data_IF_658482805675
#
_entry.id   IF_658482805675
#
_cell.length_a   1.000
_cell.length_b   1.000
_cell.length_c   1.000
_cell.angle_alpha   90.00
_cell.angle_beta   90.00
_cell.angle_gamma   90.00
#
_symmetry.space_group_name_H-M   'P 1'
#
loop_
_entity.id
_entity.type
_entity.pdbx_description
1 polymer ?
#
# COMPACT_ATOMS: atom_id res chain seq x y z
N UNK A 1 30.20 3.57 -2.54
CA UNK A 1 28.98 3.17 -3.37
C UNK A 1 27.80 3.39 -2.98
N UNK A 2 26.86 4.29 -3.41
CA UNK A 2 25.55 4.81 -2.91
C UNK A 2 24.70 3.92 -2.46
N UNK A 3 24.45 4.31 -1.35
CA UNK A 3 23.55 3.65 -0.37
C UNK A 3 22.66 2.78 -1.12
N UNK A 4 21.79 3.46 -1.88
CA UNK A 4 20.42 3.03 -2.71
C UNK A 4 20.65 2.67 -3.47
N UNK A 5 21.76 1.89 -4.16
CA UNK A 5 22.17 1.24 -4.98
C UNK A 5 23.13 -0.05 -4.86
N UNK A 6 22.96 0.03 -3.49
CA UNK A 6 23.48 -1.53 -3.21
C UNK A 6 22.58 -2.41 -2.46
N UNK A 7 23.13 -3.19 -2.64
CA UNK A 7 21.76 -4.65 -2.19
C UNK A 7 21.61 -4.85 -1.14
N UNK A 8 20.36 -5.19 -0.41
CA UNK A 8 19.41 -5.58 0.34
C UNK A 8 19.16 -6.63 0.76
N UNK A 9 19.08 -7.25 1.80
CA UNK A 9 18.47 -8.56 2.14
C UNK A 9 17.01 -8.73 3.18
N UNK A 10 16.18 -8.57 2.80
CA UNK A 10 14.76 -8.67 3.23
C UNK A 10 14.78 -9.72 4.42
N UNK A 11 13.70 -9.26 5.90
CA UNK A 11 14.17 -10.46 6.86
C UNK A 11 13.68 -11.85 7.10
N UNK A 12 13.29 -12.01 5.61
CA UNK A 12 12.85 -13.59 4.98
C UNK A 12 13.68 -14.16 4.15
N UNK A 13 15.07 -13.12 4.78
CA UNK A 13 16.39 -13.91 3.27
C UNK A 13 16.52 -13.44 1.84
N UNK A 14 15.13 -12.94 1.64
CA UNK A 14 15.40 -12.75 0.17
C UNK A 14 16.25 -11.31 -0.08
N UNK A 15 16.95 -11.57 -1.03
CA UNK A 15 18.01 -10.43 -1.60
C UNK A 15 17.20 -9.77 -2.45
N UNK A 16 17.27 -8.29 -2.40
CA UNK A 16 17.28 -7.24 -3.79
C UNK A 16 18.77 -6.87 -3.78
N UNK A 17 18.30 -6.62 -5.31
CA UNK A 17 19.63 -5.61 -6.12
C UNK A 17 20.05 -4.00 -5.26
N UNK A 18 18.59 -3.68 -5.08
CA UNK A 18 19.13 -2.35 -4.58
C UNK A 18 17.87 -1.82 -3.70
N UNK A 19 17.89 -0.49 -3.14
CA UNK A 19 16.84 -0.30 -2.32
C UNK A 19 15.57 0.22 -2.55
N UNK A 20 15.30 0.10 -3.71
CA UNK A 20 13.92 1.09 -4.63
C UNK A 20 13.21 0.08 -5.10
N UNK A 21 11.91 0.39 -4.31
CA UNK A 21 11.10 -0.28 -4.53
C UNK A 21 9.77 0.29 -5.83
N UNK A 22 8.77 -0.71 -5.93
CA UNK A 22 7.51 0.32 -7.13
C UNK A 22 6.68 0.00 -5.68
N UNK A 23 6.36 1.13 -4.81
CA UNK A 23 5.43 1.22 -4.02
C UNK A 23 3.79 1.08 -4.95
N UNK A 24 2.87 0.87 -4.43
CA UNK A 24 1.82 0.44 -4.93
C UNK A 24 1.04 1.88 -5.38
N UNK A 25 0.12 2.29 -6.92
CA UNK A 25 0.01 2.81 -7.43
C UNK A 25 -1.29 1.60 -8.24
N UNK A 26 -2.62 2.20 -7.62
CA UNK A 26 -4.09 1.62 -8.06
C UNK A 26 -4.40 2.44 -9.74
N UNK A 27 -4.40 1.82 -10.77
CA UNK A 27 -4.38 2.66 -12.00
C UNK A 27 -5.81 2.44 -12.50
N UNK A 28 -6.51 1.51 -11.69
CA UNK A 28 -8.15 1.98 -11.24
C UNK A 28 -8.42 1.49 -13.41
N UNK A 29 -8.05 0.44 -14.06
CA UNK A 29 -8.68 0.07 -15.51
C UNK A 29 -8.47 -1.17 -15.59
N UNK A 30 -8.87 -1.78 -15.13
CA UNK A 30 -9.78 -3.01 -14.86
C UNK A 30 -11.13 -3.43 -15.06
N UNK A 31 -11.42 -4.49 -15.13
CA UNK A 31 -13.17 -4.48 -14.88
C UNK A 31 -14.22 -4.29 -13.86
N UNK A 32 -15.23 -3.77 -13.65
CA UNK A 32 -15.68 -3.39 -12.60
C UNK A 32 -16.06 -4.85 -11.73
N UNK A 33 -16.03 -5.71 -12.22
CA UNK A 33 -15.60 -7.22 -11.79
C UNK A 33 -14.66 -7.33 -11.17
N UNK A 34 -13.32 -6.33 -11.27
CA UNK A 34 -12.05 -6.33 -10.74
C UNK A 34 -11.29 -7.75 -11.40
N UNK A 35 -11.18 -7.50 -12.96
CA UNK A 35 -10.91 -8.96 -13.37
C UNK A 35 -9.88 -7.59 -13.93
N UNK A 36 -8.34 -8.18 -14.49
CA UNK A 36 -7.38 -7.22 -15.29
C UNK A 36 -7.28 -7.53 -16.58
N UNK A 37 -7.40 -6.32 -16.85
CA UNK A 37 -7.73 -5.33 -18.41
C UNK A 37 -6.02 -6.07 -19.17
N UNK A 38 -6.14 -5.65 -19.89
CA UNK A 38 -4.69 -5.95 -21.16
C UNK A 38 -3.89 -4.31 -20.58
N UNK A 39 -4.69 -3.10 -20.37
CA UNK A 39 -4.39 -1.63 -19.66
C UNK A 39 -3.61 -2.11 -18.49
N UNK A 40 -3.26 -2.79 -17.35
CA UNK A 40 -3.53 -3.02 -16.35
C UNK A 40 -1.81 -3.98 -16.88
N UNK A 41 -1.74 -5.05 -17.77
CA UNK A 41 -0.98 -5.74 -18.03
C UNK A 41 0.60 -4.72 -18.67
N UNK A 42 0.16 -4.00 -19.48
CA UNK A 42 1.26 -3.18 -20.17
C UNK A 42 1.29 -2.25 -19.72
N UNK A 43 0.96 -1.79 -18.42
CA UNK A 43 1.35 -0.63 -17.21
C UNK A 43 2.38 -1.42 -16.76
N UNK A 44 1.66 -2.66 -16.29
CA UNK A 44 3.16 -3.26 -15.47
C UNK A 44 4.43 -4.00 -16.37
N UNK A 45 4.03 -4.31 -17.26
CA UNK A 45 5.30 -4.58 -18.29
C UNK A 45 6.50 -3.77 -18.46
N UNK A 46 5.59 -2.08 -18.60
CA UNK A 46 6.38 -1.08 -19.36
C UNK A 46 7.26 -0.50 -17.76
N UNK A 47 6.84 -1.64 -16.36
CA UNK A 47 7.67 -1.20 -15.38
C UNK A 47 8.26 -2.49 -14.63
N UNK A 48 8.58 -3.62 -15.42
CA UNK A 48 9.52 -4.61 -15.08
C UNK A 48 10.53 -4.02 -14.29
N UNK A 49 11.26 -3.18 -15.30
CA UNK A 49 12.35 -3.22 -14.69
C UNK A 49 12.87 -2.11 -13.81
N UNK A 50 11.96 -0.84 -13.44
CA UNK A 50 11.80 -0.35 -12.26
C UNK A 50 12.39 -0.24 -11.50
N UNK A 51 12.30 -1.29 -10.34
CA UNK A 51 12.59 -1.96 -8.92
C UNK A 51 13.03 -3.41 -8.76
N UNK A 52 14.14 -3.90 -8.08
CA UNK A 52 13.49 -5.05 -7.84
C UNK A 52 12.82 -6.00 -6.94
N UNK A 53 11.93 -4.82 -5.88
CA UNK A 53 10.52 -5.53 -5.70
C UNK A 53 9.32 -4.31 -5.86
N UNK A 54 8.50 -4.98 -6.33
CA UNK A 54 7.45 -4.33 -7.17
C UNK A 54 6.29 -4.67 -6.22
N UNK A 55 5.56 -3.43 -5.49
CA UNK A 55 4.15 -3.87 -4.93
C UNK A 55 3.09 -3.21 -6.20
N UNK A 56 1.90 -4.33 -6.02
CA UNK A 56 0.54 -4.38 -6.87
C UNK A 56 -0.01 -2.24 -6.69
N UNK A 57 -1.16 -2.40 -7.04
CA UNK A 57 -2.31 -1.31 -6.25
C UNK A 57 -3.16 -2.57 -5.36
N UNK A 58 -4.15 -1.81 -4.92
CA UNK A 58 -4.63 -2.65 -4.42
C UNK A 58 -5.88 -3.41 -4.72
N UNK A 59 -5.52 -4.89 -4.27
CA UNK A 59 -6.09 -5.87 -4.84
C UNK A 59 -7.63 -6.06 -3.61
N UNK A 60 -8.49 -6.20 -3.86
CA UNK A 60 -9.61 -6.18 -2.49
C UNK A 60 -9.95 -7.35 -2.31
N UNK A 61 -9.97 -8.03 -1.10
CA UNK A 61 -9.93 -9.23 -0.59
C UNK A 61 -11.44 -9.80 -1.15
N UNK A 62 -12.74 -9.19 -1.31
CA UNK A 62 -13.75 -8.91 -1.22
C UNK A 62 -14.51 -8.05 -1.54
N UNK A 63 -15.45 -8.28 -2.01
CA UNK A 63 -16.52 -7.06 -3.03
C UNK A 63 -16.63 -5.97 -2.40
N UNK A 64 -17.42 -6.29 -1.22
CA UNK A 64 -17.82 -5.02 -0.38
C UNK A 64 -16.52 -4.41 0.39
N UNK A 65 -15.21 -4.69 0.35
CA UNK A 65 -14.10 -4.14 0.70
C UNK A 65 -13.43 -3.16 -1.26
N UNK A 66 -14.20 -3.06 -1.58
CA UNK A 66 -13.68 -2.75 -3.18
C UNK A 66 -13.47 -1.14 -2.57
N UNK A 67 -12.33 -0.01 -3.03
CA UNK A 67 -11.96 0.64 -2.86
C UNK A 67 -12.36 1.35 -4.50
N UNK A 68 -12.05 1.06 -5.30
CA UNK A 68 -11.96 1.61 -6.59
C UNK A 68 -13.26 1.30 -7.49
N UNK A 69 -13.46 1.67 -8.46
CA UNK A 69 -14.44 1.16 -9.30
C UNK A 69 -14.30 0.28 -10.20
N UNK A 70 -13.09 0.61 -11.12
CA UNK A 70 -11.85 -0.29 -11.86
C UNK A 70 -11.14 -0.79 -11.54
N UNK A 71 -11.17 -0.81 -9.47
CA UNK A 71 -9.68 -1.47 -9.20
C UNK A 71 -9.83 -2.97 -9.27
N UNK A 72 -8.37 -4.02 -9.50
CA UNK A 72 -8.40 -5.65 -9.69
C UNK A 72 -8.93 -6.18 -8.01
N UNK A 73 -9.41 -7.13 -8.18
CA UNK A 73 -9.78 -8.01 -6.64
C UNK A 73 -9.11 -9.20 -6.72
N UNK A 74 -8.39 -9.68 -5.85
CA UNK A 74 -8.12 -11.52 -5.32
C UNK A 74 -9.69 -12.00 -4.55
N UNK A 75 -10.82 -11.41 -4.50
CA UNK A 75 -11.62 -12.08 -3.86
C UNK A 75 -12.71 -13.10 -4.63
N UNK A 76 -12.09 -13.81 -5.67
CA UNK A 76 -12.60 -14.89 -6.23
C UNK A 76 -11.84 -15.68 -7.59
N UNK A 77 -11.62 -16.87 -7.35
CA UNK A 77 -10.92 -17.31 -7.93
C UNK A 77 -10.89 -16.96 -9.90
N UNK A 78 -12.03 -16.66 -10.06
CA UNK A 78 -11.97 -15.99 -11.33
C UNK A 78 -11.08 -15.22 -11.78
N UNK A 79 -10.21 -14.55 -10.58
CA UNK A 79 -9.18 -13.28 -10.35
C UNK A 79 -7.79 -13.83 -11.12
N UNK A 80 -8.06 -15.38 -10.95
CA UNK A 80 -6.43 -16.05 -11.19
C UNK A 80 -6.32 -15.90 -12.32
N UNK A 81 -6.46 -15.60 -13.44
CA UNK A 81 -5.88 -16.17 -14.63
C UNK A 81 -4.97 -14.49 -14.57
N UNK A 82 -5.90 -13.93 -14.47
CA UNK A 82 -5.15 -12.04 -14.26
C UNK A 82 -4.36 -11.89 -13.55
N UNK A 83 -4.21 -12.27 -12.60
CA UNK A 83 -3.45 -11.98 -11.59
C UNK A 83 -2.26 -12.62 -11.96
N UNK A 84 -2.29 -14.14 -12.20
CA UNK A 84 -1.23 -14.59 -12.79
C UNK A 84 -0.45 -14.50 -14.29
N UNK A 85 -0.83 -13.34 -15.11
CA UNK A 85 -0.49 -12.55 -16.13
C UNK A 85 -0.02 -11.11 -15.47
N UNK A 86 -0.51 -10.58 -14.45
CA UNK A 86 0.03 -9.68 -13.61
C UNK A 86 1.28 -10.20 -12.92
N UNK A 87 1.44 -10.78 -12.14
CA UNK A 87 2.46 -11.18 -11.35
C UNK A 87 3.59 -11.54 -13.06
N UNK A 88 3.10 -12.18 -14.04
CA UNK A 88 4.10 -12.87 -15.08
C UNK A 88 4.71 -11.18 -15.66
N UNK A 89 4.09 -10.46 -15.27
CA UNK A 89 4.46 -8.93 -16.80
C UNK A 89 5.56 -8.05 -15.40
N UNK A 90 5.33 -8.14 -13.90
CA UNK A 90 5.69 -7.36 -12.96
C UNK A 90 7.22 -8.26 -13.22
N UNK A 91 7.24 -9.64 -12.94
CA UNK A 91 8.59 -10.41 -12.89
C UNK A 91 9.24 -10.47 -13.94
N UNK A 92 8.59 -10.25 -15.29
CA UNK A 92 9.37 -10.09 -16.51
C UNK A 92 10.97 -10.17 -16.43
N UNK A 93 11.96 -9.08 -15.90
CA UNK A 93 12.42 -8.45 -15.40
C UNK A 93 13.69 -8.67 -14.11
N UNK A 94 13.24 -10.15 -13.65
CA UNK A 94 13.62 -10.24 -12.55
C UNK A 94 13.38 -9.76 -11.33
N UNK A 95 12.24 -9.04 -11.28
CA UNK A 95 12.02 -8.45 -10.09
C UNK A 95 11.09 -9.13 -8.62
N UNK A 96 10.80 -9.14 -7.82
CA UNK A 96 9.74 -9.76 -7.10
C UNK A 96 8.30 -8.90 -6.92
N UNK A 97 7.36 -10.13 -7.58
CA UNK A 97 6.04 -8.78 -7.24
C UNK A 97 5.42 -9.38 -6.46
N UNK A 98 4.71 -8.26 -5.44
CA UNK A 98 4.10 -8.21 -4.40
C UNK A 98 2.52 -7.96 -4.95
N UNK A 99 1.97 -9.09 -3.82
CA UNK A 99 0.49 -8.44 -4.36
C UNK A 99 -0.34 -8.24 -3.34
N UNK A 100 -0.72 -6.62 -3.23
CA UNK A 100 -1.67 -5.77 -2.23
C UNK A 100 -2.22 -6.08 -1.54
N UNK A 101 -2.56 -6.88 -0.97
CA UNK A 101 -4.23 -7.02 -0.05
C UNK A 101 -4.77 -6.74 0.61
N UNK A 102 -6.07 -5.75 0.31
CA UNK A 102 -7.27 -4.88 1.38
C UNK A 102 -8.43 -5.15 1.03
N UNK A 103 -8.81 -4.48 2.32
CA UNK A 103 -10.36 -3.91 2.46
C UNK A 103 -10.60 -2.66 2.87
N UNK A 104 -11.07 -2.20 2.04
CA UNK A 104 -11.46 -0.37 2.64
C UNK A 104 -12.36 -0.29 3.63
N UNK A 105 -12.98 -0.94 3.91
CA UNK A 105 -13.80 -0.67 4.84
C UNK A 105 -14.43 0.56 4.47
N UNK A 106 -14.73 1.91 5.44
CA UNK A 106 -15.88 3.25 5.52
C UNK A 106 -15.12 4.02 4.21
N UNK A 107 -14.03 3.89 3.27
CA UNK A 107 -13.84 4.24 2.24
C UNK A 107 -14.20 3.55 0.99
N UNK A 108 -14.73 2.28 1.13
CA UNK A 108 -15.68 1.73 0.33
C UNK A 108 -17.17 2.61 -0.72
N UNK A 109 -17.39 3.22 -0.11
CA UNK A 109 -18.67 3.87 -0.77
C UNK A 109 -17.93 5.06 -1.02
N UNK A 110 -16.50 5.85 -1.83
CA UNK A 110 -15.94 6.83 -2.15
C UNK A 110 -16.05 7.15 -3.54
N UNK A 111 -16.46 6.23 -4.47
CA UNK A 111 -16.36 6.32 -6.01
C UNK A 111 -17.89 5.40 -6.72
N UNK A 112 -18.94 5.48 -5.77
CA UNK A 112 -20.30 5.34 -6.09
C UNK A 112 -20.81 3.72 -6.33
N UNK A 113 -19.72 2.62 -5.52
CA UNK A 113 -19.76 1.27 -5.48
C UNK A 113 -21.46 0.91 -4.30
N UNK A 114 -22.03 0.56 -5.31
CA UNK A 114 -23.16 0.51 -4.55
C UNK A 114 -23.83 -0.35 -3.59
N UNK A 115 -22.73 -0.72 -2.00
CA UNK A 115 -22.00 -1.77 -1.40
C UNK A 115 -22.77 -1.10 -0.12
N UNK A 116 -22.59 -1.66 0.66
CA UNK A 116 -23.00 -1.81 2.46
C UNK A 116 -21.26 -1.14 2.77
N UNK A 117 -21.66 -0.12 3.35
CA UNK A 117 -20.26 0.00 4.07
C UNK A 117 -20.13 -0.19 5.57
N UNK A 118 -19.03 -0.79 5.79
CA UNK A 118 -18.36 -1.54 6.70
C UNK A 118 -17.87 -0.56 7.60
N UNK A 119 -17.63 -0.61 9.25
CA UNK A 119 -16.65 -0.29 10.01
C UNK A 119 -16.67 -1.23 11.13
N UNK A 120 -15.61 -1.22 12.33
CA UNK A 120 -15.66 -0.86 13.52
C UNK A 120 -16.86 -0.91 14.31
N UNK A 121 -17.38 0.03 14.24
CA UNK A 121 -18.78 0.93 14.50
C UNK A 121 -19.77 1.78 13.96
N UNK A 122 -20.92 1.93 13.81
CA UNK A 122 -21.62 2.56 13.22
C UNK A 122 -21.14 4.16 13.47
N UNK A 123 -21.14 4.97 12.26
CA UNK A 123 -20.48 6.12 11.87
C UNK A 123 -21.52 6.48 10.47
N UNK A 124 -22.16 7.95 11.12
CA UNK A 124 -22.26 8.76 9.90
C UNK A 124 -20.81 9.67 9.61
N UNK A 125 -20.98 9.22 8.21
CA UNK A 125 -19.88 10.45 7.02
C UNK A 125 -20.52 11.46 6.56
N UNK A 126 -19.60 12.02 6.37
CA UNK A 126 -20.13 13.26 5.48
C UNK A 126 -19.50 13.37 4.09
N UNK A 127 -18.59 13.05 4.27
CA UNK A 127 -17.24 13.08 3.13
C UNK A 127 -16.80 11.49 2.86
N UNK A 128 -16.77 11.34 1.18
CA UNK A 128 -16.69 12.49 -0.11
C UNK A 128 -18.67 13.12 -0.18
N UNK A 129 -19.58 12.29 0.32
CA UNK A 129 -21.01 13.00 0.13
C UNK A 129 -21.25 11.68 1.84
N UNK A 130 -22.47 12.12 2.48
CA UNK A 130 -22.74 11.50 3.42
C UNK A 130 -23.68 10.25 3.02
N UNK A 131 -22.70 9.30 4.19
CA UNK A 131 -23.28 8.04 3.90
C UNK A 131 -23.04 7.21 5.54
N UNK A 132 -24.03 6.38 5.83
CA UNK A 132 -23.76 5.19 6.95
C UNK A 132 -23.05 4.67 6.60
N UNK A 133 -21.99 3.98 8.06
CA UNK A 133 -21.11 2.57 7.95
C UNK A 133 -22.05 1.70 8.74
N UNK A 134 -22.09 1.04 8.29
CA UNK A 134 -22.41 -0.06 9.26
C UNK A 134 -21.21 -1.32 9.67
N UNK A 135 -21.89 -1.61 11.56
CA UNK A 135 -21.19 -2.29 12.81
C UNK A 135 -20.99 -4.02 11.95
N UNK A 136 -19.44 -3.95 11.81
CA UNK A 136 -19.16 -5.55 11.61
C UNK A 136 -19.98 -6.57 12.81
N UNK A 137 -20.75 -7.69 12.53
CA UNK A 137 -20.60 -8.41 13.18
C UNK A 137 -19.52 -9.41 13.48
N UNK A 138 -19.57 -10.01 14.74
CA UNK A 138 -18.16 -11.31 15.14
C UNK A 138 -18.20 -12.03 13.69
N UNK A 139 -18.95 -12.63 12.83
CA UNK A 139 -19.00 -13.83 12.29
C UNK A 139 -18.57 -12.76 11.32
N UNK A 140 -19.05 -11.70 10.72
CA UNK A 140 -18.28 -11.02 9.38
C UNK A 140 -17.08 -10.47 9.74
N UNK A 141 -16.68 -10.15 10.73
CA UNK A 141 -15.32 -10.39 11.17
C UNK A 141 -14.40 -11.71 11.06
N UNK A 142 -15.38 -12.46 11.19
CA UNK A 142 -14.75 -14.00 10.63
C UNK A 142 -14.34 -14.81 9.20
N UNK A 143 -15.32 -14.12 8.49
CA UNK A 143 -15.72 -13.70 6.64
C UNK A 143 -14.62 -13.06 6.45
N UNK A 144 -14.39 -12.10 6.71
CA UNK A 144 -13.36 -11.30 6.14
C UNK A 144 -11.66 -11.86 6.86
N UNK A 145 -11.18 -12.40 7.79
CA UNK A 145 -10.48 -13.14 7.90
C UNK A 145 -10.06 -14.16 7.32
N UNK A 146 -11.54 -15.19 6.54
CA UNK A 146 -11.26 -16.23 5.50
C UNK A 146 -10.79 -15.49 4.10
N UNK A 147 -11.74 -14.33 4.00
CA UNK A 147 -11.34 -13.74 2.89
C UNK A 147 -9.68 -13.49 2.57
N UNK A 148 -8.87 -13.11 3.71
CA UNK A 148 -7.59 -12.26 3.95
C UNK A 148 -6.56 -13.51 2.95
N UNK A 149 -6.82 -15.13 3.82
CA UNK A 149 -6.81 -16.28 3.70
C UNK A 149 -6.71 -16.80 1.86
N UNK A 150 -7.97 -16.57 1.74
CA UNK A 150 -8.46 -16.86 0.54
C UNK A 150 -7.91 -16.30 -0.77
N UNK A 151 -7.43 -15.02 -0.17
CA UNK A 151 -6.40 -14.16 -1.33
C UNK A 151 -5.33 -14.23 -1.37
N UNK A 152 -4.56 -14.90 -0.19
CA UNK A 152 -3.32 -15.09 -0.10
C UNK A 152 -3.28 -16.39 -1.09
N UNK A 153 -4.02 -17.86 -0.54
CA UNK A 153 -3.93 -18.57 -1.55
C UNK A 153 -3.87 -17.91 -3.27
N UNK A 154 -4.72 -17.13 -3.48
CA UNK A 154 -5.03 -16.84 -4.95
C UNK A 154 -3.78 -16.06 -5.18
N UNK A 155 -3.12 -15.66 -4.45
CA UNK A 155 -1.67 -15.12 -4.96
C UNK A 155 -0.61 -15.92 -5.10
N UNK A 156 -0.98 -17.16 -3.98
CA UNK A 156 0.49 -18.41 -4.30
C UNK A 156 0.09 -18.68 -5.65
N UNK A 157 -0.92 -19.24 -5.87
CA UNK A 157 -1.07 -19.95 -6.93
C UNK A 157 -1.06 -19.04 -8.52
N UNK A 158 -1.19 -17.55 -8.15
CA UNK A 158 -1.17 -16.66 -9.05
C UNK A 158 0.69 -16.82 -9.42
N UNK A 159 1.22 -17.05 -8.72
CA UNK A 159 2.83 -17.18 -9.03
C UNK A 159 3.63 -15.74 -8.51
N UNK A 160 2.64 -14.58 -7.62
CA UNK A 160 3.12 -13.74 -6.91
C UNK A 160 4.26 -14.42 -5.75
N UNK A 161 5.57 -13.33 -6.40
CA UNK A 161 6.99 -13.96 -4.81
C UNK A 161 6.19 -13.30 -3.44
N UNK A 162 5.02 -12.42 -3.11
CA UNK A 162 4.69 -12.33 -1.68
C UNK A 162 3.23 -11.49 -2.03
N UNK A 163 3.35 -10.96 -0.67
CA UNK A 163 1.80 -10.71 -0.45
C UNK A 163 1.95 -9.38 0.33
N UNK A 164 1.96 -8.13 0.47
CA UNK A 164 1.51 -6.98 1.41
C UNK A 164 0.18 -7.28 1.80
N UNK A 165 -0.03 -6.93 3.62
CA UNK A 165 -0.81 -6.57 4.13
C UNK A 165 -1.29 -4.95 3.84
N UNK A 166 -2.19 -4.29 3.57
CA UNK A 166 -2.52 -3.05 4.05
C UNK A 166 -3.73 -2.70 5.15
N UNK A 167 -2.99 -1.78 5.88
CA UNK A 167 -3.41 -1.49 7.17
C UNK A 167 -3.51 0.41 7.26
N UNK A 168 -2.97 0.86 6.10
CA UNK A 168 -2.46 2.19 6.14
C UNK A 168 -3.98 2.75 5.56
N UNK A 169 -3.75 4.16 5.44
CA UNK A 169 -5.01 5.60 4.88
C UNK A 169 -6.31 5.13 5.21
N UNK A 170 -6.47 4.65 6.15
CA UNK A 170 -8.03 4.45 6.62
C UNK A 170 -8.63 2.98 6.29
N UNK A 171 -7.71 2.48 5.54
CA UNK A 171 -8.31 0.55 5.37
C UNK A 171 -9.26 0.32 6.82
N UNK A 172 -9.80 -1.09 6.46
CA UNK A 172 -10.85 -1.57 7.68
C UNK A 172 -10.33 -1.79 8.66
N UNK A 173 -8.63 -2.56 8.40
CA UNK A 173 -7.65 -2.91 9.66
C UNK A 173 -7.10 -2.01 10.43
N UNK A 174 -6.96 -0.76 9.75
CA UNK A 174 -6.30 0.26 10.62
C UNK A 174 -7.94 1.21 11.36
N UNK A 175 -9.12 0.93 10.83
CA UNK A 175 -10.15 1.25 11.85
C UNK A 175 -10.83 0.97 13.01
N UNK A 176 -9.84 -0.32 13.20
CA UNK A 176 -10.32 -1.04 14.23
C UNK A 176 -9.25 -0.64 15.22
N UNK A 177 -8.00 -0.44 14.88
CA UNK A 177 -6.67 0.27 15.46
C UNK A 177 -7.08 1.33 16.41
N UNK A 178 -7.93 2.42 15.37
CA UNK A 178 -8.09 4.07 16.05
C UNK A 178 -9.49 4.23 16.48
N UNK A 179 -9.18 4.93 17.41
CA UNK A 179 -10.16 5.40 18.32
C UNK A 179 -11.05 6.08 17.46
N UNK A 180 -11.08 6.96 16.86
CA UNK A 180 -11.80 7.68 16.02
C UNK A 180 -12.71 7.12 15.79
N UNK A 181 -12.39 5.41 14.97
CA UNK A 181 -13.52 4.94 14.25
C UNK A 181 -14.09 4.00 14.61
N UNK A 182 -13.27 3.49 15.87
CA UNK A 182 -13.84 2.30 16.84
C UNK A 182 -14.31 2.72 18.41
N UNK A 183 -15.58 2.45 18.32
CA UNK A 183 -16.17 2.48 19.74
C UNK A 183 -16.83 1.51 20.42
N UNK A 184 -16.41 0.12 19.81
CA UNK A 184 -16.66 -0.77 20.19
C UNK A 184 -16.26 -1.28 21.73
N UNK A 185 -16.90 -2.21 22.67
CA UNK A 185 -16.73 -2.32 23.44
C UNK A 185 -16.20 -3.66 24.03
N UNK A 186 -16.20 -4.45 22.97
CA UNK A 186 -16.26 -5.70 23.06
C UNK A 186 -15.00 -6.39 22.87
N UNK A 187 -14.00 -7.81 22.42
CA UNK A 187 -12.72 -7.84 22.17
C UNK A 187 -11.66 -7.23 21.42
N UNK A 188 -12.86 -6.81 20.17
CA UNK A 188 -12.32 -5.61 19.15
C UNK A 188 -12.08 -4.39 19.59
N UNK A 189 -13.02 -4.16 20.56
CA UNK A 189 -13.11 -2.67 20.81
C UNK A 189 -11.95 -1.72 21.69
N UNK A 190 -12.24 -0.49 22.10
CA UNK A 190 -11.53 0.43 22.84
C UNK A 190 -10.99 0.21 23.97
N UNK A 191 -11.70 -0.74 24.94
CA UNK A 191 -11.33 -0.74 26.13
C UNK A 191 -9.41 -1.29 26.76
N UNK A 192 -9.25 -1.79 25.54
CA UNK A 192 -7.73 -1.91 25.50
C UNK A 192 -7.09 -1.97 24.34
N UNK A 193 -5.55 -1.16 24.25
CA UNK A 193 -4.53 -1.79 23.14
C UNK A 193 -4.99 -3.18 22.41
N UNK A 194 -4.27 -4.13 23.48
CA UNK A 194 -5.09 -5.44 22.40
C UNK A 194 -5.79 -5.72 21.98
N UNK A 195 -7.69 -4.63 22.68
CA UNK A 195 -8.47 -5.26 21.82
C UNK A 195 -8.43 -4.57 20.24
N UNK A 196 -7.91 -3.47 20.22
CA UNK A 196 -8.16 -2.55 19.16
C UNK A 196 -7.14 -3.31 17.98
N UNK A 197 -5.94 -3.92 18.75
CA UNK A 197 -4.93 -4.19 17.59
C UNK A 197 -5.55 -5.83 17.17
N UNK A 198 -6.65 -6.57 18.34
CA UNK A 198 -6.94 -7.97 17.59
C UNK A 198 -6.95 -8.45 16.50
N UNK A 199 -7.60 -7.99 15.82
CA UNK A 199 -8.42 -7.99 14.12
C UNK A 199 -7.03 -8.09 13.20
N UNK A 200 -6.31 -7.24 13.62
CA UNK A 200 -4.83 -7.19 12.44
C UNK A 200 -3.80 -8.05 13.12
N UNK A 201 -3.94 -8.62 14.62
CA UNK A 201 -3.18 -9.60 14.91
C UNK A 201 -3.64 -11.02 14.64
N UNK A 202 -5.06 -11.54 14.41
CA UNK A 202 -5.77 -12.03 13.97
C UNK A 202 -5.50 -12.56 12.32
N UNK A 203 -5.54 -11.39 11.52
CA UNK A 203 -5.01 -11.70 9.94
C UNK A 203 -4.25 -11.97 9.77
N UNK A 204 -2.63 -11.48 10.44
CA UNK A 204 -1.75 -11.85 10.36
C UNK A 204 -1.23 -13.17 10.60
N UNK A 205 -1.87 -13.56 12.12
CA UNK A 205 -1.19 -14.71 11.99
C UNK A 205 -1.94 -15.79 10.45
N UNK A 206 -3.67 -15.42 10.58
CA UNK A 206 -4.07 -16.77 9.89
C UNK A 206 -3.58 -16.58 8.66
N UNK A 207 -2.81 -15.15 7.76
CA UNK A 207 -3.00 -15.05 6.60
C UNK A 207 -1.44 -15.99 6.99
N UNK A 208 -0.10 -15.99 7.92
CA UNK A 208 0.95 -16.81 8.28
C UNK A 208 1.36 -18.07 7.94
N UNK A 209 -0.14 -18.56 8.68
CA UNK A 209 -0.56 -20.11 8.87
C UNK A 209 -0.25 -20.39 7.27
N UNK A 210 -1.26 -20.18 6.33
CA UNK A 210 -1.51 -20.28 4.90
C UNK A 210 -0.01 -19.91 4.34
N UNK A 211 0.57 -19.09 4.08
CA UNK A 211 2.07 -19.07 3.92
C UNK A 211 2.89 -20.03 4.22
N UNK A 212 2.96 -20.43 5.56
CA UNK A 212 3.71 -21.35 5.85
C UNK A 212 3.35 -23.04 5.39
N UNK A 213 2.18 -23.20 5.33
CA UNK A 213 1.84 -24.01 4.61
C UNK A 213 1.83 -24.23 3.12
N UNK A 214 1.69 -23.40 2.66
CA UNK A 214 1.05 -23.41 0.55
C UNK A 214 1.74 -22.51 0.52
N UNK A 215 3.14 -21.82 0.32
CA UNK A 215 3.91 -20.81 -0.08
C UNK A 215 5.06 -21.75 0.01
N UNK A 216 6.00 -21.08 -1.11
CA UNK A 216 7.28 -21.16 -1.40
C UNK A 216 7.95 -20.64 -0.07
N UNK A 217 9.36 -21.03 0.00
CA UNK A 217 10.05 -20.63 1.49
C UNK A 217 10.64 -19.47 1.42
N UNK A 218 10.87 -19.06 0.05
CA UNK A 218 11.11 -17.65 -0.20
C UNK A 218 10.07 -16.41 -0.39
N UNK A 219 8.59 -17.18 0.04
CA UNK A 219 7.11 -15.84 0.11
C UNK A 219 7.66 -14.56 0.82
N UNK A 220 7.33 -13.91 0.42
CA UNK A 220 7.25 -12.63 1.13
C UNK A 220 6.31 -12.28 1.55
N UNK A 221 6.20 -11.72 2.65
CA UNK A 221 5.27 -11.05 3.62
C UNK A 221 5.62 -9.50 4.31
N UNK A 222 5.19 -8.72 3.38
CA UNK A 222 4.92 -7.58 3.66
C UNK A 222 4.13 -7.15 4.82
N UNK A 223 4.20 -5.25 5.49
CA UNK A 223 3.27 -4.84 6.03
C UNK A 223 3.35 -3.39 5.69
N UNK A 224 2.22 -2.94 5.12
CA UNK A 224 1.86 -1.54 5.27
C UNK A 224 1.16 -0.66 6.24
N UNK A 225 1.55 0.21 6.73
CA UNK A 225 0.90 0.97 7.82
C UNK A 225 0.72 2.81 8.08
N UNK A 226 -0.13 2.93 8.64
CA UNK A 226 -0.06 4.51 9.06
C UNK A 226 0.49 4.60 10.16
N UNK A 227 1.67 5.06 10.40
CA UNK A 227 2.06 4.28 12.25
C UNK A 227 1.16 5.76 13.28
N UNK A 228 0.75 6.54 12.97
CA UNK A 228 -0.14 7.25 14.08
C UNK A 228 -0.96 7.73 13.01
N UNK A 229 -2.36 8.01 13.90
CA UNK A 229 -3.52 9.23 13.57
C UNK A 229 -4.11 10.28 14.39
N UNK A 230 -3.81 11.24 13.72
CA UNK A 230 -4.04 12.20 14.55
C UNK A 230 -4.84 13.09 13.53
N UNK A 231 -6.22 13.70 14.18
CA UNK A 231 -7.14 14.53 13.52
C UNK A 231 -7.17 15.94 14.22
N UNK A 232 -6.10 16.97 14.25
CA UNK A 232 -5.89 18.54 15.11
C UNK A 232 -5.68 17.59 16.30
N UNK A 233 -6.75 17.96 17.22
CA UNK A 233 -6.65 17.20 18.70
C UNK A 233 -6.83 16.13 18.90
N UNK A 234 -7.25 15.49 18.07
CA UNK A 234 -8.08 14.24 18.68
C UNK A 234 -6.96 13.36 17.70
N UNK A 235 -6.64 12.00 18.71
CA UNK A 235 -5.70 11.22 18.39
C UNK A 235 -6.65 9.93 18.26
N UNK A 236 -6.19 9.06 17.17
CA UNK A 236 -6.78 7.61 17.23
C UNK A 236 -5.59 7.10 17.48
N UNK A 237 -4.66 6.76 17.58
CA UNK A 237 -3.20 6.31 18.07
C UNK A 237 -2.16 6.62 17.88
N UNK A 238 -1.17 7.15 18.54
CA UNK A 238 0.11 7.44 18.53
C UNK A 238 1.20 6.02 18.26
N UNK A 239 2.52 6.70 17.79
CA UNK A 239 3.48 6.20 17.14
C UNK A 239 3.96 5.40 18.15
N UNK A 240 4.06 5.17 19.30
CA UNK A 240 4.12 4.32 20.52
C UNK A 240 3.16 3.07 20.43
N UNK A 241 1.48 3.23 20.35
CA UNK A 241 0.72 2.53 20.33
C UNK A 241 0.84 1.42 19.10
N UNK A 242 1.20 2.23 17.88
CA UNK A 242 1.46 1.91 16.51
C UNK A 242 2.89 0.76 16.80
N UNK A 243 3.78 1.22 17.46
CA UNK A 243 5.48 0.71 17.53
C UNK A 243 4.72 -1.29 18.65
N UNK A 244 3.62 -0.46 19.65
CA UNK A 244 3.84 -2.17 20.19
C UNK A 244 2.58 -2.95 19.40
N UNK A 245 2.07 -2.47 18.51
CA UNK A 245 1.60 -3.11 17.57
C UNK A 245 2.36 -4.15 16.66
N UNK A 246 3.40 -3.27 16.53
CA UNK A 246 4.35 -3.92 15.39
C UNK A 246 5.01 -4.92 16.04
N UNK A 247 5.22 -4.81 17.13
CA UNK A 247 5.78 -5.68 18.50
C UNK A 247 4.92 -7.05 17.96
N UNK A 248 4.34 -6.83 18.56
CA UNK A 248 3.02 -7.93 18.87
C UNK A 248 3.03 -8.85 17.04
N UNK A 249 3.08 -8.30 16.07
CA UNK A 249 3.31 -8.52 15.14
C UNK A 249 3.99 -9.49 14.77
N UNK A 250 5.42 -8.60 15.06
CA UNK A 250 6.70 -9.53 15.01
C UNK A 250 6.60 -11.11 15.80
N UNK A 251 6.09 -10.34 16.80
CA UNK A 251 6.12 -11.79 17.77
C UNK A 251 5.92 -13.25 17.07
N UNK A 252 4.45 -13.09 16.45
CA UNK A 252 4.21 -13.94 15.97
C UNK A 252 3.79 -14.28 14.59
N UNK A 253 4.79 -13.14 13.57
CA UNK A 253 4.98 -13.73 12.64
C UNK A 253 5.98 -12.85 11.89
N UNK A 254 6.80 -13.61 11.38
CA UNK A 254 8.13 -12.95 10.58
C UNK A 254 7.88 -12.42 9.03
N UNK A 255 7.48 -10.79 9.76
CA UNK A 255 7.88 -10.02 8.56
C UNK A 255 8.76 -10.18 7.68
N UNK A 256 8.77 -9.82 6.65
CA UNK A 256 10.07 -9.65 5.66
C UNK A 256 10.38 -7.89 5.44
N UNK A 257 9.16 -7.05 5.44
CA UNK A 257 9.45 -5.84 5.52
C UNK A 257 8.13 -4.87 5.55
N UNK A 258 8.49 -3.65 6.37
CA UNK A 258 7.70 -3.00 6.77
C UNK A 258 7.65 -1.40 6.04
N UNK A 259 6.49 -0.68 5.43
CA UNK A 259 6.10 0.17 4.58
C UNK A 259 5.22 1.05 5.23
N UNK A 260 5.35 2.19 5.45
CA UNK A 260 5.32 3.87 5.99
C UNK A 260 4.32 4.13 5.34
N UNK A 261 2.94 4.18 5.01
CA UNK A 261 2.12 5.36 4.19
C UNK A 261 1.25 5.94 5.04
N UNK A 262 0.91 7.16 4.85
CA UNK A 262 -0.31 7.97 4.62
C UNK A 262 -0.83 8.71 3.87
N UNK A 263 -1.72 9.89 4.43
CA UNK A 263 -2.12 10.88 3.12
C UNK A 263 -0.99 12.17 3.71
N UNK A 264 -0.95 12.71 2.35
CA UNK A 264 0.02 14.35 2.13
C UNK A 264 0.77 14.35 1.53
N UNK A 265 1.87 15.22 1.55
CA UNK A 265 2.60 16.00 0.32
C UNK A 265 4.20 15.22 1.77
N UNK A 266 5.34 14.88 0.65
CA UNK A 266 6.41 14.43 1.64
C UNK A 266 6.04 13.68 3.33
N UNK A 267 5.80 12.86 3.23
CA UNK A 267 5.51 11.85 3.81
C UNK A 267 6.48 11.11 4.54
N UNK A 268 7.83 10.97 3.80
CA UNK A 268 8.45 10.39 4.83
C UNK A 268 9.46 11.38 5.53
N UNK A 269 9.09 12.91 5.79
CA UNK A 269 9.10 14.32 6.46
C UNK A 269 8.06 14.34 7.62
N UNK A 270 7.21 13.58 8.25
CA UNK A 270 6.08 13.59 8.67
C UNK A 270 6.70 13.68 10.17
N UNK A 271 6.52 14.48 11.28
CA UNK A 271 6.06 14.31 12.74
C UNK A 271 5.18 13.82 13.43
N UNK A 272 6.07 13.02 14.51
CA UNK A 272 4.95 12.95 15.73
C UNK A 272 4.38 14.07 15.75
N UNK A 273 2.84 14.24 16.35
CA UNK A 273 2.01 15.26 16.49
C UNK A 273 1.22 15.26 17.60
N UNK A 274 1.25 13.60 18.22
CA UNK A 274 0.93 13.44 19.38
C UNK A 274 1.91 13.82 20.44
N UNK A 275 1.35 14.59 21.47
CA UNK A 275 2.15 14.48 22.89
C UNK A 275 2.56 13.27 23.39
N UNK A 276 4.00 13.22 23.76
CA UNK A 276 4.42 12.25 24.10
C UNK A 276 6.33 12.89 23.91
N UNK A 277 6.69 11.62 24.62
CA UNK A 277 8.38 11.76 24.21
C UNK A 277 8.30 11.43 23.02
N UNK A 278 8.44 11.41 22.09
CA UNK A 278 8.58 11.66 20.99
C UNK A 278 7.70 12.83 19.95
N UNK A 279 7.30 13.63 20.46
CA UNK A 279 6.32 14.84 19.95
C UNK A 279 7.52 15.29 18.79
N UNK A 280 7.13 16.08 17.42
CA UNK A 280 7.79 16.77 16.73
C UNK A 280 9.37 15.94 15.96
N UNK A 281 9.64 14.65 16.53
CA UNK A 281 10.61 13.96 15.83
C UNK A 281 10.08 13.56 14.49
N UNK A 282 10.92 13.22 13.31
CA UNK A 282 10.27 12.27 12.19
C UNK A 282 9.43 11.29 12.59
N UNK A 283 8.66 10.76 12.05
CA UNK A 283 7.56 9.20 12.11
C UNK A 283 9.17 8.33 12.09
N UNK A 284 9.59 8.33 10.54
CA UNK A 284 10.32 7.51 9.97
C UNK A 284 11.53 6.98 10.56
N UNK A 285 12.25 8.37 12.06
CA UNK A 285 13.34 7.82 12.63
C UNK A 285 12.51 7.37 13.90
N UNK A 286 11.62 7.38 14.58
CA UNK A 286 10.95 6.66 15.46
C UNK A 286 10.97 5.58 15.65
N UNK A 287 10.40 4.91 14.37
CA UNK A 287 9.82 3.91 13.48
C UNK A 287 11.45 2.88 13.82
N UNK A 288 11.68 3.65 12.58
CA UNK A 288 13.81 2.82 12.47
C UNK A 288 13.97 2.22 13.82
N UNK A 289 14.10 3.51 14.87
CA UNK A 289 15.01 3.28 15.63
C UNK A 289 14.24 2.16 16.80
N UNK A 290 13.10 2.13 16.81
CA UNK A 290 12.20 0.92 17.57
C UNK A 290 12.48 -0.38 16.62
N UNK A 291 12.16 -0.51 15.60
CA UNK A 291 12.47 -1.70 15.27
C UNK A 291 14.17 -2.04 14.86
N UNK A 292 15.38 -1.52 14.97
CA UNK A 292 16.14 -1.69 15.54
C UNK A 292 16.99 -2.63 14.40
N UNK A 293 16.70 -2.41 13.22
CA UNK A 293 17.12 -3.91 12.37
C UNK A 293 16.02 -5.21 12.26
N UNK A 294 15.07 -5.27 13.40
CA UNK A 294 14.85 -6.69 12.86
C UNK A 294 13.90 -6.89 12.24
N UNK A 295 13.53 -6.09 11.30
CA UNK A 295 12.81 -6.14 10.11
C UNK A 295 13.40 -4.39 9.29
N UNK A 296 13.55 -4.92 8.15
CA UNK A 296 13.79 -3.56 6.68
C UNK A 296 12.68 -2.84 6.76
N UNK A 297 12.91 -1.55 7.01
CA UNK A 297 11.76 -0.59 6.67
C UNK A 297 11.60 0.34 5.40
N UNK A 298 10.64 0.51 4.82
CA UNK A 298 10.75 1.46 3.49
C UNK A 298 9.43 2.37 4.13
N UNK A 299 10.47 3.88 3.58
CA UNK A 299 9.85 5.08 3.57
C UNK A 299 9.52 5.28 2.47
N UNK A 300 7.84 6.07 2.18
CA UNK A 300 7.04 6.28 1.08
C UNK A 300 6.85 7.85 1.55
N UNK A 301 6.03 8.24 0.19
CA UNK A 301 5.27 9.55 0.08
C UNK A 301 6.40 10.54 -0.57
N UNK A 302 5.95 11.08 -1.25
CA UNK A 302 6.42 12.50 -1.76
C UNK A 302 7.97 12.22 -2.57
N UNK A 303 8.52 11.04 -2.13
CA UNK A 303 10.07 11.49 -2.77
C UNK A 303 9.91 11.13 -4.41
N UNK A 304 10.29 12.22 -4.88
CA UNK A 304 10.57 12.37 -6.32
C UNK A 304 11.69 12.92 -7.04
N UNK A 305 12.85 12.76 -6.11
CA UNK A 305 13.98 12.98 -6.89
C UNK A 305 14.95 12.58 -5.92
N UNK A 306 16.35 12.00 -6.45
CA UNK A 306 17.63 11.35 -5.99
C UNK A 306 18.02 11.78 -4.57
N UNK A 307 17.78 13.20 -4.22
CA UNK A 307 17.75 14.02 -3.49
C UNK A 307 17.02 13.38 -1.91
N UNK A 308 15.88 13.66 -2.16
CA UNK A 308 14.80 13.27 -1.63
C UNK A 308 15.21 11.50 -0.93
N UNK A 309 15.35 10.69 -1.88
CA UNK A 309 15.63 9.38 -1.96
C UNK A 309 16.92 9.36 -0.97
N UNK A 310 18.16 10.06 -1.29
CA UNK A 310 19.05 10.32 -0.16
C UNK A 310 18.72 10.69 1.19
N UNK A 311 17.90 11.37 1.80
CA UNK A 311 17.32 12.22 2.76
C UNK A 311 16.52 11.14 3.09
N UNK A 312 15.57 10.38 2.81
CA UNK A 312 14.31 9.57 3.05
C UNK A 312 15.08 8.14 3.75
N UNK A 313 16.59 7.88 3.13
CA UNK A 313 17.24 6.60 3.55
C UNK A 313 18.12 6.67 4.74
N UNK A 314 17.82 7.84 5.29
CA UNK A 314 18.24 8.24 6.48
C UNK A 314 17.95 7.30 8.09
N UNK A 315 16.60 6.96 7.45
CA UNK A 315 15.51 6.75 8.56
C UNK A 315 14.94 5.06 8.29
N UNK A 316 15.19 4.79 7.14
CA UNK A 316 15.17 3.92 6.50
C UNK A 316 16.25 2.57 5.86
N UNK A 317 15.54 1.56 5.35
CA UNK A 317 16.79 0.52 4.67
C UNK A 317 16.17 0.51 3.51
N UNK A 318 14.78 0.90 2.89
CA UNK A 318 14.03 0.89 1.06
C UNK A 318 13.34 2.10 0.68
N UNK A 319 13.27 2.95 -0.32
CA UNK A 319 12.52 3.89 -0.93
C UNK A 319 11.93 3.33 -1.37
N UNK A 320 10.21 3.80 -1.58
CA UNK A 320 9.11 3.60 -1.98
C UNK A 320 8.52 4.35 -3.10
N UNK A 321 8.45 4.30 -4.10
CA UNK A 321 8.41 5.57 -5.21
C UNK A 321 7.21 4.98 -5.90
N UNK A 322 6.28 5.36 -5.98
CA UNK A 322 4.59 5.30 -6.97
C UNK A 322 4.58 6.25 -8.11
N UNK A 323 4.22 7.26 -7.75
CA UNK A 323 3.93 8.65 -9.03
C UNK A 323 5.33 8.60 -9.47
N UNK A 324 6.33 8.55 -9.44
CA UNK A 324 7.60 8.88 -10.32
C UNK A 324 8.11 7.65 -11.17
N UNK A 325 7.30 6.39 -10.59
CA UNK A 325 7.40 5.54 -12.22
C UNK A 325 5.95 5.51 -12.42
N UNK A 326 5.26 6.33 -12.70
CA UNK A 326 4.04 6.84 -13.27
C UNK A 326 4.87 7.44 -14.55
N UNK A 327 5.21 8.37 -14.60
CA UNK A 327 6.29 9.07 -15.57
C UNK A 327 7.91 8.70 -15.79
N UNK A 328 8.04 8.23 -14.83
CA UNK A 328 9.56 7.82 -15.42
C UNK A 328 10.03 6.44 -14.57
N UNK A 329 9.82 5.58 -15.86
CA UNK A 329 9.57 4.20 -15.62
C UNK A 329 11.60 4.03 -15.25
N UNK A 330 12.03 4.13 -15.98
CA UNK A 330 13.34 4.24 -15.75
C UNK A 330 14.53 5.01 -15.08
N UNK A 331 13.83 5.71 -13.72
CA UNK A 331 14.59 6.62 -12.67
C UNK A 331 15.39 6.36 -12.21
N UNK A 332 15.44 4.66 -11.78
CA UNK A 332 16.62 3.75 -10.84
C UNK A 332 17.50 3.35 -11.88
N UNK A 333 17.69 3.10 -13.50
CA UNK A 333 18.40 2.93 -14.36
C UNK A 333 19.43 3.96 -14.76
N UNK A 334 18.96 5.41 -14.69
CA UNK A 334 19.34 6.60 -15.20
C UNK A 334 19.80 6.68 -13.74
N UNK A 335 19.44 6.86 -12.64
CA UNK A 335 20.26 6.93 -11.36
C UNK A 335 21.54 6.03 -11.24
N UNK A 336 21.27 5.00 -11.87
CA UNK A 336 22.78 3.90 -12.13
C UNK A 336 24.00 4.14 -12.92
N UNK A 337 22.93 4.56 -13.66
CA UNK A 337 24.15 5.20 -15.02
C UNK A 337 24.55 6.18 -14.99
N UNK A 338 24.37 7.42 -13.95
CA UNK A 338 24.82 8.54 -13.40
C UNK A 338 24.08 9.54 -14.61
N UNK A 339 23.12 9.85 -14.75
CA UNK A 339 22.09 10.06 -15.83
C UNK A 339 21.17 10.76 -15.05
N UNK A 340 21.32 11.44 -13.63
CA UNK A 340 20.04 11.60 -13.25
C UNK A 340 19.67 13.00 -14.05
N UNK A 341 20.13 14.20 -14.82
CA UNK A 341 19.98 14.88 -15.37
C UNK A 341 18.69 14.48 -16.77
N UNK A 342 19.04 13.16 -17.07
CA UNK A 342 18.19 12.65 -17.60
C UNK A 342 16.30 12.44 -16.85
N UNK A 343 16.30 12.68 -15.87
CA UNK A 343 15.43 12.14 -15.20
C UNK A 343 14.51 12.86 -15.27
N UNK A 344 13.28 13.13 -16.37
CA UNK A 344 12.22 13.55 -16.37
C UNK A 344 10.95 13.25 -15.91
N UNK A 345 10.27 13.99 -15.06
CA UNK A 345 8.92 13.53 -14.64
C UNK A 345 7.75 14.59 -15.02
N UNK A 346 8.38 15.61 -16.00
CA UNK A 346 7.05 16.13 -16.69
C UNK A 346 7.35 15.77 -18.03
N UNK A 347 5.87 14.88 -18.34
CA UNK A 347 5.32 13.99 -19.18
C UNK A 347 3.92 14.63 -19.70
N UNK A 348 3.49 14.35 -21.28
CA UNK A 348 2.27 14.95 -21.74
C UNK A 348 1.77 14.04 -22.02
N UNK A 349 0.47 14.59 -22.99
CA UNK A 349 -0.54 13.75 -23.65
C UNK A 349 0.34 12.53 -24.77
N UNK A 350 1.02 13.17 -25.02
CA UNK A 350 1.99 12.86 -26.10
C UNK A 350 2.82 11.29 -25.72
N UNK A 351 3.48 11.46 -24.68
CA UNK A 351 4.26 9.89 -23.83
C UNK A 351 3.38 9.31 -22.88
N UNK A 352 1.88 9.25 -23.37
CA UNK A 352 0.91 8.07 -22.30
C UNK A 352 1.22 6.85 -23.07
N UNK A 353 1.30 6.67 -24.63
CA UNK A 353 1.35 5.11 -25.27
C UNK A 353 3.28 4.62 -24.64
N UNK A 354 3.94 5.52 -24.77
CA UNK A 354 5.56 5.15 -24.53
C UNK A 354 5.32 4.87 -22.99
N UNK A 355 4.32 5.30 -22.45
CA UNK A 355 4.00 5.08 -21.03
C UNK A 355 3.62 3.98 -20.59
N UNK A 356 3.17 3.09 -21.19
CA UNK A 356 1.96 1.83 -21.01
C UNK A 356 0.32 2.87 -20.29
N UNK A 357 0.68 3.84 -20.01
CA UNK A 357 -0.50 4.57 -18.94
C UNK A 357 -1.55 4.28 -19.82
N UNK A 358 -2.39 3.63 -18.81
CA UNK A 358 -3.97 2.55 -18.99
C UNK A 358 -4.58 4.43 -19.76
N UNK A 359 -5.61 4.20 -20.60
CA UNK A 359 -6.16 5.60 -21.64
C UNK A 359 -7.96 5.70 -20.67
N UNK A 360 -8.14 4.71 -20.20
CA UNK A 360 -9.51 4.26 -18.70
C UNK A 360 -8.96 4.60 -17.74
N UNK A 361 -8.14 4.51 -17.07
CA UNK A 361 -7.60 4.81 -15.35
C UNK A 361 -6.94 6.38 -15.86
N UNK A 362 -7.16 6.44 -14.80
CA UNK A 362 -6.64 8.00 -14.14
C UNK A 362 -7.81 8.79 -13.40
N UNK A 363 -9.25 8.68 -13.79
CA UNK A 363 -10.64 8.79 -12.97
C UNK A 363 -10.14 8.47 -11.70
N UNK A 364 -9.77 9.43 -11.01
CA UNK A 364 -9.86 9.56 -9.54
C UNK A 364 -8.54 9.53 -8.72
N UNK A 365 -7.31 9.28 -9.70
CA UNK A 365 -6.20 9.03 -9.49
C UNK A 365 -5.49 10.00 -9.73
N UNK A 366 -5.68 10.98 -10.48
CA UNK A 366 -5.36 12.25 -10.59
C UNK A 366 -6.03 13.35 -9.23
N UNK A 367 -6.85 12.89 -8.98
CA UNK A 367 -6.73 13.51 -7.27
C UNK A 367 -5.96 13.09 -6.28
N UNK A 368 -5.20 12.11 -6.24
CA UNK A 368 -5.17 11.40 -5.39
C UNK A 368 -3.28 11.80 -5.60
N UNK A 369 -2.95 12.01 -7.01
CA UNK A 369 -1.39 12.48 -7.03
C UNK A 369 -1.46 14.25 -7.08
N UNK A 370 -2.07 14.47 -6.99
CA UNK A 370 -2.65 16.08 -6.13
C UNK A 370 -2.50 16.34 -5.11
N UNK A 371 -3.16 15.71 -4.51
CA UNK A 371 -2.99 15.73 -2.68
C UNK A 371 -1.22 15.53 -2.63
N UNK A 372 -0.89 14.53 -3.28
CA UNK A 372 0.53 14.25 -2.76
C UNK A 372 1.55 15.17 -3.50
N UNK A 373 1.60 15.64 -4.51
CA UNK A 373 1.96 16.70 -4.96
C UNK A 373 3.46 16.34 -6.29
N UNK A 374 3.32 14.66 -6.14
CA UNK A 374 4.38 13.93 -6.20
C UNK A 374 5.01 14.61 -8.01
N UNK A 375 4.14 14.91 -8.82
CA UNK A 375 4.21 14.90 -10.23
C UNK A 375 4.37 16.91 -10.33
N UNK A 376 5.00 17.26 -11.13
CA UNK A 376 4.80 18.26 -11.88
C UNK A 376 3.34 18.61 -11.47
N UNK A 377 3.20 19.90 -11.62
CA UNK A 377 1.87 20.36 -12.48
C UNK A 377 1.61 20.34 -13.20
N UNK A 378 2.26 20.54 -15.00
CA UNK A 378 2.13 20.45 -15.88
C UNK A 378 1.54 18.74 -16.24
N UNK A 379 2.53 17.76 -15.61
CA UNK A 379 2.14 16.76 -15.81
C UNK A 379 0.83 15.90 -15.10
N UNK A 380 0.44 16.76 -13.87
CA UNK A 380 -0.96 16.40 -13.03
C UNK A 380 -2.41 17.03 -14.27
N UNK A 381 -1.86 18.14 -14.50
CA UNK A 381 -3.03 18.57 -15.82
C UNK A 381 -2.99 18.57 -17.31
N UNK A 382 -2.37 17.36 -17.64
CA UNK A 382 -1.78 16.62 -18.53
C UNK A 382 -2.80 15.04 -18.29
N UNK A 383 -2.96 14.74 -17.34
CA UNK A 383 -3.46 13.57 -16.43
C UNK A 383 -4.99 14.29 -17.05
N UNK A 384 -4.91 14.90 -16.26
CA UNK A 384 -6.46 15.33 -15.99
C UNK A 384 -7.66 15.23 -17.45
N UNK A 385 -6.66 16.27 -18.51
CA UNK A 385 -7.15 16.33 -19.74
C UNK A 385 -7.85 14.70 -19.98
N UNK A 386 -6.58 13.28 -19.65
CA UNK A 386 -7.17 12.15 -20.15
C UNK A 386 -8.80 11.79 -19.29
N UNK A 387 -8.97 12.07 -18.06
CA UNK A 387 -9.91 12.15 -17.22
C UNK A 387 -11.50 12.29 -18.25
N UNK A 388 -11.29 13.98 -18.16
CA UNK A 388 -12.56 14.40 -19.52
C UNK A 388 -13.23 14.08 -20.98
N UNK A 389 -12.37 12.72 -21.25
CA UNK A 389 -12.63 12.30 -22.32
C UNK A 389 -12.79 10.99 -22.20
N UNK A 390 -13.50 10.39 -20.91
CA UNK A 390 -13.98 9.20 -20.15
C UNK A 390 -14.94 9.32 -19.26
#
# INVERSE_FOLDING_TARGET
MEKLLTPIKLANGVQLENRFVLSPMTTNSSTKDGIITKEDLDYALRRAKSAPLQVTGAAYVDVDGQLFEFGFGAHDDSCIPGLTKMANAMQASGAKAILQLTYSGAGANYYGVNHKVYGPSKLKLHLPFEHEVEELSHEMIDVIKQKYKDATRRAIRAGFAGIEISTAQKLMLQTFFSTVSNKRHDEYGVDSLENRARFILEVFKEVYEVIKNEAPEDFILGYRATPEETRGAIIGYTVEEFNQLTDWILERVPLSYIAIASWGQNIYLNKVRAEGPNEGRLINEVVHEHLAGRVPLMATGGINSIEKSREAIMHAEMIGLSSVFVAEPDFVAKFRENREEDINLDVGVEDIERLAIPKAAFKDIVLMMDYGKSLPQHTRDEFRKLEENY
#
